data_IF_620210148510
#
_entry.id   IF_620210148510
#
_cell.length_a   1.000
_cell.length_b   1.000
_cell.length_c   1.000
_cell.angle_alpha   90.00
_cell.angle_beta   90.00
_cell.angle_gamma   90.00
#
_symmetry.space_group_name_H-M   'P 1'
#
loop_
_entity.id
_entity.type
_entity.pdbx_description
1 polymer ?
#
# COMPACT_ATOMS: atom_id res chain seq x y z
N UNK A 1 8.80 11.64 13.69
CA UNK A 1 7.71 11.12 12.88
C UNK A 1 7.51 11.55 11.92
N UNK A 2 7.98 11.27 10.38
CA UNK A 2 7.34 11.34 9.07
C UNK A 2 6.22 11.39 8.70
N UNK A 3 5.92 12.64 8.14
CA UNK A 3 4.51 12.32 7.65
C UNK A 3 3.78 11.66 7.14
N UNK A 4 2.71 10.59 7.34
CA UNK A 4 2.50 8.90 6.35
C UNK A 4 2.32 10.17 5.00
N UNK A 5 2.01 11.56 4.47
CA UNK A 5 1.53 11.36 3.23
C UNK A 5 2.77 12.68 2.62
N UNK A 6 4.04 12.52 3.09
CA UNK A 6 5.35 13.13 2.94
C UNK A 6 6.11 11.94 2.50
N UNK A 7 5.56 10.63 2.96
CA UNK A 7 6.38 9.53 2.82
C UNK A 7 5.62 8.95 1.57
N UNK A 8 4.34 8.96 1.19
CA UNK A 8 3.59 8.32 0.50
C UNK A 8 4.06 9.43 -0.76
N UNK A 9 3.82 10.37 -0.82
CA UNK A 9 4.33 11.22 -2.39
C UNK A 9 5.77 10.75 -2.45
N UNK A 10 6.84 10.82 -1.29
CA UNK A 10 7.87 10.35 -1.83
C UNK A 10 8.18 9.28 -2.33
N UNK A 11 7.55 8.06 -2.01
CA UNK A 11 7.55 6.80 -2.89
C UNK A 11 6.72 6.70 -4.04
N UNK A 12 5.50 7.33 -4.45
CA UNK A 12 4.38 7.15 -5.37
C UNK A 12 5.09 8.27 -6.37
N UNK A 13 5.28 9.46 -5.86
CA UNK A 13 5.39 10.14 -6.88
C UNK A 13 4.26 11.08 -6.73
N UNK A 14 2.65 10.26 -6.40
CA UNK A 14 1.81 10.84 -6.40
C UNK A 14 1.45 12.12 -5.12
N UNK A 15 0.66 13.12 -5.63
CA UNK A 15 0.77 14.36 -4.39
C UNK A 15 -0.64 13.35 -3.61
N UNK A 16 0.10 13.75 -2.15
CA UNK A 16 -1.06 13.50 -1.22
C UNK A 16 -2.21 14.63 -1.21
N UNK A 17 -3.47 13.38 -0.66
CA UNK A 17 -4.60 13.88 -0.70
C UNK A 17 -4.71 15.14 0.62
N UNK A 18 -5.42 15.99 0.21
CA UNK A 18 -5.63 16.86 1.43
C UNK A 18 -6.73 16.53 2.25
N UNK A 19 -7.66 15.87 1.42
CA UNK A 19 -9.03 15.18 2.36
C UNK A 19 -8.60 13.39 2.61
N UNK A 20 -7.19 13.31 2.88
CA UNK A 20 -6.96 11.69 3.18
C UNK A 20 -7.16 11.38 4.34
N UNK A 21 -7.79 10.45 4.93
CA UNK A 21 -7.78 9.96 6.32
C UNK A 21 -7.04 8.91 6.72
N UNK A 22 -6.14 8.82 7.78
CA UNK A 22 -5.13 7.59 7.78
C UNK A 22 -5.94 6.35 8.49
N UNK A 23 -6.10 5.43 7.73
CA UNK A 23 -7.00 3.70 8.39
C UNK A 23 -5.33 3.50 9.34
N UNK A 24 -4.65 3.39 8.80
CA UNK A 24 -3.56 2.54 9.59
C UNK A 24 -2.25 2.94 8.70
N UNK A 25 -1.41 2.93 9.23
CA UNK A 25 0.20 3.17 8.89
C UNK A 25 1.32 2.84 9.86
N UNK A 26 2.47 2.06 9.19
CA UNK A 26 3.36 1.67 9.55
C UNK A 26 4.49 1.70 9.25
N UNK A 27 5.75 1.86 10.16
CA UNK A 27 7.33 2.18 9.48
C UNK A 27 7.89 1.66 10.04
N UNK A 28 8.85 0.20 9.65
CA UNK A 28 9.57 -0.38 10.59
C UNK A 28 11.33 -0.22 9.68
N UNK A 29 12.19 -0.14 10.20
CA UNK A 29 13.39 0.49 9.67
C UNK A 29 14.09 -0.85 10.69
N UNK A 30 14.69 -2.03 10.70
CA UNK A 30 16.19 -2.63 10.88
C UNK A 30 17.04 -1.91 10.51
N UNK A 31 17.64 -2.35 11.63
CA UNK A 31 19.09 -1.09 11.71
C UNK A 31 20.65 -1.61 10.64
N UNK A 32 19.63 -3.27 9.89
CA UNK A 32 20.93 -3.83 8.78
C UNK A 32 19.93 -3.08 7.10
N UNK A 33 21.06 -2.61 6.41
CA UNK A 33 20.89 -1.52 4.97
C UNK A 33 19.52 -2.71 4.23
N UNK A 34 18.64 -2.61 4.26
CA UNK A 34 17.71 -3.08 3.20
C UNK A 34 16.74 -4.12 4.15
N UNK A 35 16.22 -4.32 5.77
CA UNK A 35 15.16 -5.01 6.40
C UNK A 35 14.27 -3.57 6.76
N UNK A 36 12.98 -3.86 6.05
CA UNK A 36 12.23 -3.14 6.50
C UNK A 36 10.67 -3.35 5.43
N UNK A 37 9.74 -2.57 6.42
CA UNK A 37 8.53 -2.43 6.09
C UNK A 37 7.66 -1.46 6.38
N UNK A 38 7.03 -0.59 5.16
CA UNK A 38 6.28 0.29 5.27
C UNK A 38 5.30 0.16 5.09
N UNK A 39 3.93 0.37 5.29
CA UNK A 39 2.26 0.42 4.83
C UNK A 39 1.79 1.30 5.66
N UNK A 40 0.90 1.92 4.31
CA UNK A 40 -0.13 3.06 4.35
C UNK A 40 -1.17 2.75 3.58
N UNK A 41 -2.38 2.83 4.94
CA UNK A 41 -3.75 2.94 4.20
C UNK A 41 -4.68 3.76 4.36
N UNK A 42 -5.41 4.24 3.59
CA UNK A 42 -5.93 5.88 4.31
C UNK A 42 -7.19 5.80 2.96
N UNK A 43 -8.38 6.22 3.99
CA UNK A 43 -9.87 6.95 2.99
C UNK A 43 -9.36 7.83 2.05
N UNK A 44 -9.89 8.30 1.41
CA UNK A 44 -10.19 9.36 0.34
C UNK A 44 -11.74 9.68 -0.80
N UNK A 45 -11.46 10.30 -1.10
CA UNK A 45 -12.86 10.72 -2.03
C UNK A 45 -12.24 10.16 -3.36
N UNK A 46 -13.60 9.78 -4.18
CA UNK A 46 -13.67 8.65 -5.08
C UNK A 46 -13.20 9.43 -6.23
N UNK A 47 -13.56 10.73 -6.28
CA UNK A 47 -13.26 11.56 -7.61
C UNK A 47 -11.37 11.43 -7.81
N UNK A 48 -10.92 12.00 -6.96
CA UNK A 48 -9.57 11.64 -6.46
C UNK A 48 -9.22 10.54 -7.16
N UNK A 49 -9.46 9.22 -6.93
CA UNK A 49 -9.31 7.85 -7.18
C UNK A 49 -9.06 7.66 -8.47
N UNK A 50 -10.34 8.15 -9.39
CA UNK A 50 -10.62 7.91 -10.76
C UNK A 50 -9.74 9.31 -11.44
N UNK A 51 -9.54 10.20 -10.76
CA UNK A 51 -8.21 10.56 -12.05
C UNK A 51 -7.11 10.00 -11.89
N UNK A 52 -6.33 9.37 -10.60
CA UNK A 52 -5.16 8.48 -10.57
C UNK A 52 -4.94 7.81 -11.37
N UNK A 53 -6.61 6.81 -11.47
CA UNK A 53 -7.05 5.90 -12.32
C UNK A 53 -6.80 6.14 -13.87
N UNK A 54 -7.29 7.13 -14.36
CA UNK A 54 -6.83 8.11 -15.43
C UNK A 54 -5.50 8.08 -16.29
N UNK A 55 -4.68 8.60 -14.87
CA UNK A 55 -3.57 8.59 -15.40
C UNK A 55 -2.14 7.78 -14.99
N UNK A 56 -1.05 8.08 -15.77
CA UNK A 56 -0.26 6.68 -15.61
C UNK A 56 0.22 6.63 -14.31
N UNK A 57 0.02 5.34 -14.20
CA UNK A 57 0.38 4.44 -12.26
C UNK A 57 2.15 5.40 -12.22
N UNK A 58 1.91 5.50 -11.02
CA UNK A 58 3.66 5.60 -10.34
C UNK A 58 4.82 4.48 -11.27
N UNK A 59 5.98 4.82 -11.36
CA UNK A 59 7.25 3.91 -10.63
C UNK A 59 7.60 3.41 -12.36
N UNK A 60 7.16 4.66 -13.38
CA UNK A 60 7.23 4.26 -15.05
C UNK A 60 6.35 3.11 -15.33
N UNK A 61 5.37 2.88 -14.96
CA UNK A 61 4.44 1.66 -15.50
C UNK A 61 3.36 2.49 -16.09
N UNK A 62 2.73 1.59 -17.50
CA UNK A 62 2.44 2.06 -18.56
C UNK A 62 1.20 2.28 -18.28
N UNK A 63 0.49 1.45 -17.57
CA UNK A 63 -0.82 1.37 -17.06
C UNK A 63 -1.17 0.92 -15.91
N UNK A 64 -2.51 1.23 -15.02
CA UNK A 64 -3.24 0.37 -13.57
C UNK A 64 -3.16 -0.75 -14.45
N UNK A 65 -3.04 -2.28 -13.64
CA UNK A 65 -3.32 -3.57 -13.45
C UNK A 65 -4.87 -3.70 -12.79
N UNK A 66 -5.87 -4.36 -13.40
CA UNK A 66 -6.97 -4.73 -13.06
C UNK A 66 -7.41 -5.69 -12.23
N UNK A 67 -7.95 -6.06 -10.94
CA UNK A 67 -8.15 -7.52 -10.77
C UNK A 67 -7.75 -7.68 -9.70
N UNK A 68 -7.35 -9.17 -9.66
CA UNK A 68 -6.47 -9.78 -8.08
C UNK A 68 -5.85 -9.65 -8.73
N UNK A 69 -4.73 -9.04 -7.42
CA UNK A 69 -3.49 -9.34 -7.18
C UNK A 69 -2.48 -10.68 -6.95
N UNK A 70 -1.60 -10.51 -8.15
CA UNK A 70 -0.96 -12.17 -7.73
C UNK A 70 -0.32 -12.72 -6.43
N UNK A 71 -0.25 -13.64 -5.81
CA UNK A 71 -0.31 -14.59 -4.95
C UNK A 71 1.08 -13.91 -4.84
N UNK A 72 2.23 -14.14 -5.44
CA UNK A 72 3.67 -13.80 -5.42
C UNK A 72 4.39 -12.26 -4.99
N UNK A 73 3.11 -11.55 -4.98
CA UNK A 73 3.00 -10.16 -4.56
C UNK A 73 2.52 -9.56 -3.44
N UNK A 74 1.31 -10.26 -3.30
CA UNK A 74 0.35 -10.08 -2.62
C UNK A 74 0.73 -10.96 -0.90
N UNK A 75 1.77 -11.90 -0.95
CA UNK A 75 2.11 -13.02 -0.16
C UNK A 75 3.77 -11.75 0.57
N UNK A 76 3.89 -10.57 -0.23
CA UNK A 76 5.05 -9.96 0.69
C UNK A 76 4.63 -8.71 1.17
N UNK A 77 3.27 -8.31 1.02
CA UNK A 77 2.54 -6.73 0.96
C UNK A 77 1.72 -7.23 2.65
N UNK A 78 2.06 -6.48 3.82
CA UNK A 78 1.35 -6.56 5.36
C UNK A 78 0.42 -5.67 5.25
N UNK A 79 0.81 -4.63 5.20
CA UNK A 79 -0.69 -3.83 5.76
C UNK A 79 -0.82 -3.94 6.98
N UNK A 80 0.53 -4.13 7.82
CA UNK A 80 -0.10 -3.83 9.19
C UNK A 80 -0.33 -5.16 10.17
N UNK A 81 -1.10 -6.25 9.69
CA UNK A 81 -1.66 -7.59 9.27
C UNK A 81 -1.02 -8.91 8.98
N UNK A 82 0.35 -9.00 8.47
CA UNK A 82 1.44 -9.63 8.55
C UNK A 82 2.65 -8.97 8.29
N UNK A 83 3.97 -9.68 8.00
CA UNK A 83 5.35 -8.78 7.43
C UNK A 83 6.08 -8.46 8.82
N UNK A 84 7.38 -7.68 9.14
CA UNK A 84 7.64 -6.99 10.03
C UNK A 84 6.84 -5.56 10.80
N UNK A 85 5.85 -5.05 10.35
CA UNK A 85 5.59 -3.89 10.16
C UNK A 85 3.88 -4.18 10.85
N UNK A 86 3.30 -6.01 11.52
CA UNK A 86 2.36 -6.07 11.85
C UNK A 86 2.27 -6.58 13.62
N UNK A 87 2.08 -6.02 14.00
CA UNK A 87 1.81 -5.25 15.68
C UNK A 87 1.45 -7.28 16.31
N UNK A 88 2.44 -7.14 17.00
CA UNK A 88 2.62 -8.42 17.41
C UNK A 88 1.86 -8.57 19.16
N UNK A 89 1.38 -7.29 19.57
CA UNK A 89 0.59 -7.23 20.47
C UNK A 89 -0.96 -6.91 20.20
N UNK A 90 -1.61 -5.61 19.47
CA UNK A 90 -2.17 -5.39 18.76
C UNK A 90 -2.29 -3.77 19.29
N UNK A 91 -1.43 -3.06 19.55
CA UNK A 91 -1.43 -2.19 20.52
C UNK A 91 -1.23 -0.72 19.64
N UNK A 92 -1.84 -0.77 18.50
CA UNK A 92 -1.56 0.36 17.58
C UNK A 92 -2.34 1.60 17.62
N UNK A 93 -2.33 3.02 17.64
CA UNK A 93 -3.59 4.00 17.45
C UNK A 93 -4.38 3.88 15.93
N UNK A 94 -5.36 3.78 15.93
CA UNK A 94 -6.46 3.99 15.41
C UNK A 94 -6.54 2.73 14.37
N UNK A 95 -7.76 2.39 13.70
CA UNK A 95 -8.46 1.27 12.79
C UNK A 95 -7.68 0.50 12.38
N UNK A 96 -7.62 -0.72 13.24
CA UNK A 96 -6.73 -2.27 12.80
C UNK A 96 -7.72 -2.66 11.50
N UNK A 97 -6.82 -3.23 10.28
CA UNK A 97 -7.28 -3.40 9.69
C UNK A 97 -7.50 -5.06 9.91
N UNK A 98 -8.85 -5.61 9.53
CA UNK A 98 -9.01 -6.84 9.74
C UNK A 98 -8.49 -7.80 8.58
N UNK A 99 -8.52 -8.83 9.13
CA UNK A 99 -7.65 -10.11 8.23
C UNK A 99 -8.59 -10.18 6.79
N UNK A 100 -10.21 -10.15 6.91
CA UNK A 100 -11.20 -10.04 6.29
C UNK A 100 -10.96 -8.95 5.38
N UNK A 101 -10.50 -7.97 5.87
CA UNK A 101 -10.23 -7.04 5.03
C UNK A 101 -8.64 -6.90 4.20
N UNK A 102 -8.28 -7.48 4.78
CA UNK A 102 -7.09 -7.48 4.17
C UNK A 102 -7.21 -8.88 2.81
N UNK A 103 -7.71 -9.68 3.18
CA UNK A 103 -7.84 -10.54 2.16
C UNK A 103 -8.70 -10.06 0.73
N UNK A 104 -9.38 -9.47 1.39
CA UNK A 104 -10.74 -8.83 0.40
C UNK A 104 -9.85 -7.75 -0.64
N UNK A 105 -8.57 -7.25 -0.20
CA UNK A 105 -8.32 -6.31 -1.24
C UNK A 105 -7.52 -6.70 -2.47
N UNK A 106 -7.03 -7.84 -1.91
CA UNK A 106 -6.14 -8.94 -2.50
C UNK A 106 -7.14 -9.50 -3.68
N UNK A 107 -8.34 -9.86 -3.31
CA UNK A 107 -8.79 -11.11 -4.07
C UNK A 107 -10.33 -10.01 -5.17
N UNK A 108 -10.37 -9.09 -4.80
CA UNK A 108 -11.19 -8.21 -5.64
C UNK A 108 -11.03 -8.03 -7.12
N UNK A 109 -11.98 -8.31 -7.65
CA UNK A 109 -12.17 -7.90 -9.06
C UNK A 109 -12.32 -6.47 -9.64
N UNK A 110 -12.45 -5.64 -8.93
CA UNK A 110 -12.46 -4.22 -8.60
C UNK A 110 -11.80 -3.72 -8.27
N UNK A 111 -10.25 -3.95 -7.73
CA UNK A 111 -9.22 -3.41 -7.29
C UNK A 111 -8.40 -3.08 -8.77
N UNK A 112 -7.47 -1.80 -8.64
CA UNK A 112 -6.57 -1.51 -9.47
C UNK A 112 -5.53 -1.25 -8.97
N UNK A 113 -4.07 -1.79 -9.64
CA UNK A 113 -3.06 -2.20 -8.82
C UNK A 113 -1.54 -1.51 -9.33
N UNK A 114 -0.86 -1.16 -9.03
CA UNK A 114 0.42 -1.35 -9.81
C UNK A 114 1.33 -1.29 -8.86
N UNK A 115 2.67 -2.56 -9.21
CA UNK A 115 3.20 -2.94 -8.10
C UNK A 115 4.88 -2.91 -9.25
N UNK A 116 6.00 -2.58 -8.25
CA UNK A 116 7.60 -2.79 -9.06
C UNK A 116 8.05 -3.45 -7.93
N UNK A 117 9.21 -4.66 -8.73
CA UNK A 117 9.82 -5.07 -8.15
C UNK A 117 11.09 -4.41 -8.17
N UNK A 118 11.68 -3.94 -6.84
CA UNK A 118 12.95 -3.26 -7.27
C UNK A 118 14.42 -3.78 -6.90
N UNK A 119 13.89 -5.60 -6.92
CA UNK A 119 14.94 -6.33 -6.75
C UNK A 119 14.86 -7.73 -8.05
N UNK A 120 15.08 -9.05 -6.91
CA UNK A 120 15.07 -9.98 -7.89
C UNK A 120 14.03 -10.90 -7.33
N UNK A 121 12.55 -11.28 -7.96
CA UNK A 121 11.95 -12.04 -7.20
C UNK A 121 11.09 -11.27 -6.24
N UNK A 122 10.79 -10.31 -6.12
CA UNK A 122 9.74 -9.99 -5.01
C UNK A 122 10.42 -9.83 -3.81
N UNK A 123 11.66 -10.07 -3.65
CA UNK A 123 12.39 -9.49 -2.44
C UNK A 123 12.06 -8.49 -1.73
N UNK A 124 12.59 -7.34 -2.55
CA UNK A 124 12.28 -6.08 -2.44
C UNK A 124 11.34 -4.86 -3.33
N UNK A 125 10.07 -4.79 -2.59
CA UNK A 125 8.88 -4.24 -3.96
C UNK A 125 8.29 -3.19 -3.28
N UNK A 126 7.60 -2.96 -3.88
CA UNK A 126 6.48 -1.63 -3.58
C UNK A 126 5.10 -2.07 -4.20
N UNK A 127 3.68 -1.70 -3.69
CA UNK A 127 2.92 -2.16 -4.33
C UNK A 127 1.89 -0.77 -3.91
N UNK A 128 0.65 -0.40 -4.92
CA UNK A 128 -0.14 0.96 -4.64
C UNK A 128 -1.52 -0.02 -5.36
N UNK A 129 -2.27 0.02 -4.40
CA UNK A 129 -3.24 -0.77 -4.54
C UNK A 129 -4.61 0.36 -4.37
N UNK A 130 -5.53 0.84 -5.11
CA UNK A 130 -6.60 1.35 -5.45
C UNK A 130 -7.60 0.81 -5.25
N UNK A 131 -8.88 0.75 -4.26
CA UNK A 131 -10.17 0.41 -3.92
C UNK A 131 -10.92 1.37 -4.15
N UNK A 132 -11.38 0.95 -5.15
CA UNK A 132 -12.79 2.45 -5.39
C UNK A 132 -14.21 1.75 -5.05
N UNK A 133 -14.78 0.61 -4.64
CA UNK A 133 -15.67 0.88 -3.50
C UNK A 133 -15.61 1.10 -2.35
N UNK A 134 -14.21 0.69 -1.39
CA UNK A 134 -14.34 1.47 -0.25
C UNK A 134 -14.01 2.80 0.09
N UNK A 135 -13.55 3.35 -1.48
CA UNK A 135 -12.65 4.52 -1.76
C UNK A 135 -11.43 4.62 -0.50
N UNK A 136 -10.59 3.23 -0.92
CA UNK A 136 -9.18 3.09 -0.03
C UNK A 136 -8.01 3.19 -0.73
N UNK A 137 -7.06 3.51 -0.38
CA UNK A 137 -5.75 2.98 -1.13
C UNK A 137 -4.94 2.53 -0.08
N UNK A 138 -4.42 1.58 -0.51
CA UNK A 138 -3.58 0.91 -0.32
C UNK A 138 -2.32 0.42 -0.38
N UNK A 139 -1.35 0.97 0.41
CA UNK A 139 0.08 1.46 0.14
C UNK A 139 1.43 0.45 0.79
N UNK A 140 1.76 -0.45 0.34
CA UNK A 140 2.73 -1.25 1.40
C UNK A 140 4.06 -1.35 0.33
N UNK A 141 5.04 -0.92 1.20
CA UNK A 141 7.14 -1.01 0.58
C UNK A 141 7.22 -1.80 1.18
N UNK A 142 8.38 -2.92 0.46
CA UNK A 142 9.24 -3.90 1.70
C UNK A 142 10.47 -4.06 0.89
N UNK A 143 11.15 -4.34 2.09
CA UNK A 143 12.50 -4.49 1.75
C UNK A 143 12.90 -6.09 2.79
N UNK A 144 13.23 -6.98 1.70
CA UNK A 144 14.22 -8.15 2.83
C UNK A 144 14.83 -8.82 2.53
#
# INVERSE_FOLDING_TARGET
MTEPGADFTHYTGLAWPAAAQVVSAGDIWLDFVGDGEFHLVFDLDHATLEQWLAEPPPWEQLKWKGGPVPDEISWQAGFGVKGMSADPAGGGPDHKISEVEYQSVYESKQTWYVAQDRGAGWQHGQILILDLEKNRVWFSRWDY
#
